data_IF_619303428213
#
_entry.id   IF_619303428213
#
_cell.length_a   1.000
_cell.length_b   1.000
_cell.length_c   1.000
_cell.angle_alpha   90.00
_cell.angle_beta   90.00
_cell.angle_gamma   90.00
#
_symmetry.space_group_name_H-M   'P 1'
#
loop_
_entity.id
_entity.type
_entity.pdbx_description
1 polymer ?
#
# COMPACT_ATOMS: atom_id res chain seq x y z
N UNK A 1 15.70 16.23 10.28
CA UNK A 1 14.34 16.63 9.05
C UNK A 1 13.35 15.93 9.30
N UNK A 2 11.95 16.57 9.39
CA UNK A 2 11.15 15.69 9.40
C UNK A 2 11.57 14.93 8.86
N UNK A 3 10.72 13.32 9.00
CA UNK A 3 10.58 12.05 8.00
C UNK A 3 9.00 12.81 7.14
N UNK A 4 8.95 12.47 5.82
CA UNK A 4 7.65 12.83 5.55
C UNK A 4 6.69 11.93 6.41
N UNK A 5 5.72 12.08 6.45
CA UNK A 5 4.62 11.22 6.67
C UNK A 5 4.18 9.95 5.86
N UNK A 6 4.52 9.62 4.66
CA UNK A 6 4.84 8.70 3.72
C UNK A 6 6.03 7.49 4.10
N UNK A 7 6.87 8.84 4.40
CA UNK A 7 8.42 7.41 4.88
C UNK A 7 8.02 6.94 6.39
N UNK A 8 7.27 7.47 7.28
CA UNK A 8 6.47 6.66 8.45
C UNK A 8 5.62 6.13 8.54
N UNK A 9 4.60 6.14 7.16
CA UNK A 9 3.84 5.02 7.04
C UNK A 9 4.73 3.70 6.51
N UNK A 10 5.15 4.16 5.37
CA UNK A 10 6.08 2.85 4.87
C UNK A 10 6.81 2.21 5.97
N UNK A 11 7.47 2.83 6.79
CA UNK A 11 8.28 1.80 8.06
C UNK A 11 7.50 1.17 8.68
N UNK A 12 5.98 1.90 9.33
CA UNK A 12 5.32 1.17 10.50
C UNK A 12 3.96 -0.27 9.02
N UNK A 13 3.92 -0.08 8.01
CA UNK A 13 3.90 -0.96 7.16
C UNK A 13 4.81 -2.28 6.89
N UNK A 14 5.95 -1.74 6.89
CA UNK A 14 7.41 -3.08 6.70
C UNK A 14 7.36 -3.20 7.87
N UNK A 15 6.98 -3.34 9.00
CA UNK A 15 6.78 -3.62 10.70
C UNK A 15 6.03 -4.45 10.41
N UNK A 16 5.22 -4.35 9.80
CA UNK A 16 3.19 -4.89 10.11
C UNK A 16 3.47 -6.10 8.81
N UNK A 17 3.96 -7.24 8.59
CA UNK A 17 2.88 -7.44 7.65
C UNK A 17 1.71 -8.32 7.92
N UNK A 18 1.27 -8.48 8.76
CA UNK A 18 -0.02 -8.49 8.69
C UNK A 18 -0.92 -7.47 8.64
N UNK A 19 -0.82 -5.98 8.98
CA UNK A 19 -1.02 -4.68 8.06
C UNK A 19 -1.34 -4.70 6.63
N UNK A 20 0.02 -5.07 6.05
CA UNK A 20 0.34 -4.76 4.91
C UNK A 20 -0.92 -6.31 4.07
N UNK A 21 -1.37 -7.31 4.47
CA UNK A 21 -1.77 -8.57 3.88
C UNK A 21 -2.95 -8.27 3.93
N UNK A 22 -3.58 -7.55 4.91
CA UNK A 22 -5.00 -6.75 5.68
C UNK A 22 -5.57 -5.34 3.87
N UNK A 23 -4.30 -4.77 4.24
CA UNK A 23 -4.19 -3.72 2.84
C UNK A 23 -4.18 -3.88 1.15
N UNK A 24 -3.90 -5.23 1.20
CA UNK A 24 -3.93 -5.46 0.01
C UNK A 24 -5.27 -6.06 -0.29
N UNK A 25 -6.13 -7.16 0.83
CA UNK A 25 -7.24 -7.17 0.46
C UNK A 25 -8.19 -6.64 0.35
N UNK A 26 -7.81 -5.41 1.49
CA UNK A 26 -9.09 -4.30 1.43
C UNK A 26 -9.09 -3.42 0.20
N UNK A 27 -7.80 -2.94 -0.37
CA UNK A 27 -7.78 -2.06 -1.48
C UNK A 27 -7.36 -3.11 -2.49
N UNK A 28 -8.64 -3.73 -3.40
CA UNK A 28 -8.90 -4.74 -4.54
C UNK A 28 -9.46 -3.43 -5.67
N UNK A 29 -9.47 -4.00 -6.61
CA UNK A 29 -10.55 -3.15 -7.97
C UNK A 29 -11.55 -3.72 -7.68
N UNK A 30 -12.57 -2.76 -7.93
CA UNK A 30 -13.91 -2.92 -8.38
C UNK A 30 -13.89 -3.24 -9.61
N UNK A 31 -15.49 -3.62 -10.62
CA UNK A 31 -15.54 -4.04 -11.94
C UNK A 31 -15.26 -2.56 -12.65
N UNK A 32 -15.47 -1.45 -12.06
CA UNK A 32 -15.57 -0.27 -12.32
C UNK A 32 -13.86 0.80 -12.45
N UNK A 33 -12.84 -0.21 -11.87
CA UNK A 33 -11.30 0.34 -11.93
C UNK A 33 -11.31 0.88 -10.90
N UNK A 34 -11.91 1.07 -9.92
CA UNK A 34 -12.03 1.81 -8.45
C UNK A 34 -11.36 0.98 -7.43
N UNK A 35 -10.64 1.76 -6.57
CA UNK A 35 -10.61 1.19 -5.33
C UNK A 35 -11.36 0.72 -4.12
N UNK A 36 -11.54 -0.56 -4.11
CA UNK A 36 -13.00 -0.13 -3.14
C UNK A 36 -12.70 -0.32 -1.77
N UNK A 37 -11.47 -0.04 -1.23
CA UNK A 37 -10.75 0.21 0.38
C UNK A 37 -10.92 2.09 0.81
N UNK A 38 -11.57 2.77 -0.81
CA UNK A 38 -11.70 4.28 -0.56
C UNK A 38 -12.97 4.26 -0.71
N UNK A 39 -13.81 4.96 0.50
CA UNK A 39 -15.33 5.57 0.69
C UNK A 39 -15.52 6.63 -0.43
N UNK A 40 -16.42 6.42 -1.25
CA UNK A 40 -16.99 7.42 -3.04
C UNK A 40 -16.00 7.19 -3.40
N UNK A 41 -15.06 6.31 -4.21
CA UNK A 41 -14.48 5.92 -4.80
C UNK A 41 -13.75 7.09 -5.46
N UNK A 42 -12.59 7.52 -4.54
CA UNK A 42 -11.50 8.59 -4.23
C UNK A 42 -10.50 8.75 -5.22
N UNK A 43 -10.48 7.44 -5.60
CA UNK A 43 -9.14 6.98 -6.15
C UNK A 43 -9.10 5.85 -6.93
N UNK A 44 -8.81 5.55 -8.38
CA UNK A 44 -8.82 5.10 -9.14
C UNK A 44 -7.57 3.59 -8.20
N UNK A 45 -7.76 2.51 -8.66
CA UNK A 45 -6.61 1.14 -8.63
C UNK A 45 -5.37 1.20 -10.03
N UNK A 46 -4.54 1.00 -9.37
CA UNK A 46 -4.01 0.76 -8.15
C UNK A 46 -4.01 1.95 -7.15
N UNK A 47 -4.55 2.15 -5.87
CA UNK A 47 -4.67 2.72 -5.06
C UNK A 47 -2.93 3.44 -4.55
N UNK A 48 -2.93 4.54 -3.71
CA UNK A 48 -1.43 4.86 -3.13
C UNK A 48 -1.15 3.69 -1.92
N UNK A 49 -2.09 3.67 -1.25
CA UNK A 49 -1.91 3.16 -0.48
C UNK A 49 -1.88 1.54 -0.59
N UNK A 50 -2.68 1.27 -1.26
CA UNK A 50 -2.03 -0.31 -2.37
C UNK A 50 -0.74 -0.36 -2.63
N UNK A 51 -0.25 0.62 -3.01
CA UNK A 51 1.29 0.87 -4.28
C UNK A 51 2.33 0.72 -3.25
N UNK A 52 1.84 1.18 -1.61
CA UNK A 52 2.76 1.51 -0.83
C UNK A 52 2.89 0.05 -0.28
N UNK A 53 1.66 -0.33 0.76
CA UNK A 53 1.59 -2.18 0.87
C UNK A 53 2.41 -3.01 -0.23
N UNK A 54 2.40 -3.06 -1.47
CA UNK A 54 2.67 -3.52 -2.60
C UNK A 54 4.40 -3.29 -2.27
N UNK A 55 5.19 -2.44 -2.07
CA UNK A 55 6.27 -1.75 -1.87
C UNK A 55 7.31 -2.93 -0.59
N UNK A 56 6.22 -2.41 0.37
CA UNK A 56 6.52 -2.92 1.94
C UNK A 56 6.14 -4.56 1.71
N UNK A 57 5.55 -5.39 1.02
CA UNK A 57 5.05 -6.94 1.46
C UNK A 57 5.96 -6.97 0.17
N UNK A 58 6.14 -6.26 -1.05
CA UNK A 58 7.50 -6.83 -2.39
C UNK A 58 8.56 -7.01 -1.10
N UNK A 59 9.73 -8.20 -2.19
CA UNK A 59 10.65 -8.22 -1.66
C UNK A 59 11.78 -6.80 -1.99
N UNK A 60 12.18 -5.99 -1.05
CA UNK A 60 12.75 -5.02 -0.93
C UNK A 60 13.91 -5.36 -1.85
N UNK A 61 14.22 -4.35 -3.25
CA UNK A 61 15.32 -4.15 -3.64
C UNK A 61 16.66 -3.82 -3.61
N UNK A 62 16.64 -4.48 -2.26
CA UNK A 62 18.24 -5.00 -1.74
C UNK A 62 18.38 -6.06 -2.14
N UNK A 63 19.30 -6.19 -2.97
CA UNK A 63 20.27 -7.62 -3.55
C UNK A 63 19.21 -8.32 -4.99
N UNK A 64 19.42 -7.83 -5.76
CA UNK A 64 19.83 -8.47 -7.33
C UNK A 64 21.20 -8.38 -7.36
N UNK A 65 21.83 -9.34 -7.51
CA UNK A 65 23.58 -9.26 -7.74
C UNK A 65 23.50 -9.41 -8.97
#
# INVERSE_FOLDING_TARGET
>A
MPKDLFTECADELAASPDLVAQLLVEHSADPDGWCRGHSAHRERHPCSIRRLAELAGGPSPAVAV
#
